data_IF_730990559791
#
_entry.id   IF_730990559791
#
_cell.length_a   1.000
_cell.length_b   1.000
_cell.length_c   1.000
_cell.angle_alpha   90.00
_cell.angle_beta   90.00
_cell.angle_gamma   90.00
#
_symmetry.space_group_name_H-M   'P 1'
#
loop_
_entity.id
_entity.type
_entity.pdbx_description
1 polymer ?
#
# COMPACT_ATOMS: atom_id res chain seq x y z
N UNK A 1 47.69 6.42 40.89
CA UNK A 1 45.92 6.70 40.30
C UNK A 1 45.75 6.78 39.13
N UNK A 2 46.77 7.77 38.25
CA UNK A 2 46.33 8.51 37.10
C UNK A 2 45.85 7.31 35.99
N UNK A 3 46.25 5.88 35.96
CA UNK A 3 46.28 4.82 34.86
C UNK A 3 44.79 4.49 35.13
N UNK A 4 44.21 4.38 36.10
CA UNK A 4 42.68 4.01 35.96
C UNK A 4 41.29 4.58 36.00
N UNK A 5 42.24 6.08 36.03
CA UNK A 5 40.72 6.71 35.07
C UNK A 5 40.82 7.34 33.83
N UNK A 6 41.72 6.78 32.74
CA UNK A 6 41.88 6.96 31.19
C UNK A 6 41.46 5.85 31.24
N UNK A 7 41.39 4.39 31.21
CA UNK A 7 40.52 3.54 30.99
C UNK A 7 38.98 3.65 30.85
N UNK A 8 38.81 4.13 31.93
CA UNK A 8 37.36 4.55 32.44
C UNK A 8 36.78 5.48 31.11
N UNK A 9 37.35 6.87 31.16
CA UNK A 9 36.87 7.56 30.11
C UNK A 9 36.84 6.72 28.62
N UNK A 10 37.73 6.49 28.03
CA UNK A 10 38.35 5.23 26.79
C UNK A 10 37.53 4.39 26.78
N UNK A 11 36.89 3.72 27.84
CA UNK A 11 35.73 3.08 27.96
C UNK A 11 34.16 3.63 27.36
N UNK A 12 33.93 4.66 28.62
CA UNK A 12 33.23 6.09 28.01
C UNK A 12 32.59 6.52 26.65
N UNK A 13 33.88 6.19 25.98
CA UNK A 13 33.81 7.09 24.37
C UNK A 13 33.64 5.94 23.81
N UNK A 14 34.10 4.85 24.21
CA UNK A 14 33.44 3.34 23.10
C UNK A 14 31.96 3.43 23.32
N UNK A 15 31.65 3.33 24.48
CA UNK A 15 29.54 3.02 24.52
C UNK A 15 28.97 4.39 23.63
N UNK A 16 29.19 5.37 23.67
CA UNK A 16 28.77 6.59 22.69
C UNK A 16 28.86 6.86 21.36
N UNK A 17 30.10 5.70 21.40
CA UNK A 17 29.92 5.65 19.68
C UNK A 17 29.26 4.41 19.02
N UNK A 18 28.46 3.55 20.03
CA UNK A 18 27.38 2.65 19.26
C UNK A 18 25.91 3.45 19.20
N UNK A 19 26.01 4.58 19.72
CA UNK A 19 24.46 5.10 19.72
C UNK A 19 24.20 6.20 18.24
N UNK A 20 25.41 5.97 17.27
CA UNK A 20 25.33 6.99 16.04
C UNK A 20 25.06 5.85 14.87
N UNK A 21 23.68 6.20 13.97
CA UNK A 21 22.62 5.76 12.81
C UNK A 21 22.01 4.98 12.72
N UNK A 22 20.57 5.05 13.24
CA UNK A 22 19.36 4.59 13.49
C UNK A 22 18.53 5.60 12.86
N UNK A 23 19.00 6.37 12.38
CA UNK A 23 17.31 7.60 11.65
C UNK A 23 17.78 8.26 10.36
N UNK A 24 18.00 7.28 9.63
CA UNK A 24 17.59 7.81 8.51
C UNK A 24 16.54 7.04 7.77
N UNK A 25 15.57 6.34 8.38
CA UNK A 25 14.14 5.55 8.40
C UNK A 25 13.00 5.91 9.56
N UNK A 26 13.46 6.84 10.69
CA UNK A 26 12.37 6.99 11.91
C UNK A 26 12.19 8.66 11.28
N UNK A 27 11.60 8.48 10.26
CA UNK A 27 10.19 9.15 10.16
C UNK A 27 9.25 8.17 10.75
N UNK A 28 8.64 8.50 12.00
CA UNK A 28 7.98 7.92 12.57
C UNK A 28 6.43 7.66 11.89
N UNK A 29 6.72 7.01 11.34
CA UNK A 29 5.34 6.53 10.27
C UNK A 29 4.63 5.51 11.42
N UNK A 30 3.42 6.32 12.11
CA UNK A 30 2.30 6.01 12.60
C UNK A 30 2.33 4.38 12.54
N UNK A 31 2.79 3.70 13.37
CA UNK A 31 2.46 2.06 13.15
C UNK A 31 0.95 2.08 12.68
N UNK A 32 0.68 1.40 11.43
CA UNK A 32 -0.85 0.94 11.21
C UNK A 32 -1.63 0.36 12.56
N UNK A 33 -2.10 1.47 13.68
CA UNK A 33 -3.51 0.46 14.45
C UNK A 33 -4.31 -0.07 13.42
N UNK A 34 -4.32 -1.04 14.23
CA UNK A 34 -5.65 -1.95 13.89
C UNK A 34 -6.70 -0.86 14.06
N UNK A 35 -7.59 -0.69 13.01
CA UNK A 35 -8.83 0.06 13.38
C UNK A 35 -9.01 0.21 15.37
N UNK A 36 -8.88 0.89 15.99
CA UNK A 36 -8.94 0.68 17.11
C UNK A 36 -10.63 1.38 16.61
N UNK A 37 -11.59 0.18 16.80
CA UNK A 37 -13.09 0.16 17.07
C UNK A 37 -13.40 1.68 17.70
N UNK A 38 -14.29 2.38 17.78
CA UNK A 38 -14.27 3.59 18.23
C UNK A 38 -15.06 2.89 19.64
N UNK A 39 -14.21 2.59 20.12
CA UNK A 39 -14.36 2.15 21.66
C UNK A 39 -15.53 2.36 22.43
N UNK A 40 -16.15 1.27 22.69
CA UNK A 40 -17.41 1.12 23.40
C UNK A 40 -18.62 2.07 23.50
N UNK A 41 -19.33 2.37 22.30
CA UNK A 41 -20.25 3.64 22.21
C UNK A 41 -21.75 2.99 22.91
N UNK A 42 -21.37 1.58 22.91
CA UNK A 42 -22.74 0.87 22.94
C UNK A 42 -22.78 -0.45 23.88
N UNK A 43 -21.85 -0.71 24.76
CA UNK A 43 -21.39 -1.93 25.76
C UNK A 43 -21.59 -1.54 27.03
N UNK A 44 -22.22 -0.71 27.77
CA UNK A 44 -22.90 -0.81 29.16
C UNK A 44 -24.23 -0.45 29.11
N UNK A 45 -25.22 -0.63 30.06
CA UNK A 45 -27.17 -0.12 30.43
C UNK A 45 -27.22 0.58 30.53
N UNK A 46 -26.37 1.82 30.02
CA UNK A 46 -26.74 3.05 30.11
C UNK A 46 -27.41 3.47 28.95
N UNK A 47 -27.81 3.31 28.14
CA UNK A 47 -28.66 4.04 27.00
C UNK A 47 -28.44 5.02 26.36
N UNK A 48 -27.37 5.00 25.47
CA UNK A 48 -26.55 6.49 24.90
C UNK A 48 -27.86 7.02 24.43
N UNK A 49 -28.21 8.18 25.33
CA UNK A 49 -29.01 9.30 25.04
C UNK A 49 -28.68 9.82 23.68
N UNK A 50 -29.07 10.16 22.72
CA UNK A 50 -28.93 10.82 21.10
C UNK A 50 -29.58 11.69 21.99
N UNK A 51 -28.55 12.58 21.51
CA UNK A 51 -29.44 14.53 22.24
C UNK A 51 -29.29 15.45 20.88
N UNK A 52 -28.65 15.55 19.98
CA UNK A 52 -28.60 16.52 18.83
C UNK A 52 -28.25 15.48 17.28
N UNK A 53 -28.44 16.23 16.21
CA UNK A 53 -28.45 15.72 15.30
C UNK A 53 -26.92 15.11 14.91
N UNK A 54 -25.80 15.75 14.97
CA UNK A 54 -24.21 14.99 15.09
C UNK A 54 -24.29 14.01 16.04
N UNK A 55 -25.06 14.00 16.76
CA UNK A 55 -24.84 13.03 17.66
C UNK A 55 -25.35 11.22 17.04
N UNK A 56 -26.76 11.45 16.56
CA UNK A 56 -27.67 10.93 15.46
C UNK A 56 -26.79 9.94 14.64
N UNK A 57 -25.97 11.11 13.71
CA UNK A 57 -25.13 11.06 13.04
C UNK A 57 -24.14 9.99 12.83
N UNK A 58 -23.80 10.32 14.03
CA UNK A 58 -22.47 9.59 14.52
C UNK A 58 -23.03 8.01 15.24
N UNK A 59 -24.09 7.90 15.90
CA UNK A 59 -24.80 6.69 16.02
C UNK A 59 -25.08 5.75 14.60
N UNK A 60 -25.65 6.38 13.66
CA UNK A 60 -25.91 5.33 12.37
C UNK A 60 -24.61 5.06 12.15
N UNK A 61 -23.90 5.74 11.83
CA UNK A 61 -22.09 5.96 10.66
C UNK A 61 -21.58 4.32 11.78
N UNK A 62 -21.28 4.81 12.71
CA UNK A 62 -21.08 3.65 13.42
C UNK A 62 -21.41 2.14 13.42
N UNK A 63 -23.21 2.35 13.40
CA UNK A 63 -23.92 1.13 13.37
C UNK A 63 -23.59 0.75 11.95
N UNK A 64 -23.62 1.66 10.82
CA UNK A 64 -23.44 1.32 9.39
C UNK A 64 -21.85 0.31 9.10
N UNK A 65 -20.85 0.32 10.26
CA UNK A 65 -19.95 0.28 10.25
C UNK A 65 -19.35 -1.04 10.40
N UNK A 66 -20.24 -1.37 11.41
CA UNK A 66 -20.28 -2.34 12.34
C UNK A 66 -21.06 -3.68 11.93
N UNK A 67 -22.09 -3.25 10.33
CA UNK A 67 -22.50 -3.61 10.06
C UNK A 67 -23.99 -4.21 10.51
N UNK A 68 -24.79 -3.64 11.90
CA UNK A 68 -25.89 -3.87 12.60
C UNK A 68 -27.02 -3.61 11.32
N UNK A 69 -27.91 -4.22 11.47
CA UNK A 69 -28.99 -4.55 10.47
C UNK A 69 -29.94 -3.65 11.30
N UNK A 70 -30.15 -3.99 12.51
CA UNK A 70 -31.10 -3.40 13.61
C UNK A 70 -30.79 -3.24 14.60
N UNK A 71 -31.26 -1.75 14.97
CA UNK A 71 -31.13 -1.66 16.10
C UNK A 71 -31.91 -0.40 16.99
N UNK A 72 -32.06 0.12 18.41
CA UNK A 72 -32.77 1.39 18.92
C UNK A 72 -31.57 2.16 19.01
N UNK A 73 -32.30 3.35 19.36
CA UNK A 73 -32.19 4.72 19.74
C UNK A 73 -33.01 5.17 20.34
N UNK A 74 -32.34 5.68 21.79
CA UNK A 74 -33.43 6.52 22.51
C UNK A 74 -32.67 7.87 22.26
N UNK A 75 -33.96 9.00 22.48
CA UNK A 75 -33.89 10.42 22.50
C UNK A 75 -34.55 10.85 23.83
N UNK A 76 -33.32 11.63 24.62
CA UNK A 76 -33.67 12.49 25.57
C UNK A 76 -33.44 13.71 25.72
N UNK A 77 -34.11 14.41 25.92
CA UNK A 77 -33.18 16.25 26.14
C UNK A 77 -32.87 16.24 24.82
N UNK A 78 -33.42 16.12 23.83
CA UNK A 78 -32.98 16.44 22.20
C UNK A 78 -33.23 17.60 21.67
N UNK A 79 -32.18 18.47 21.11
CA UNK A 79 -32.33 19.90 20.84
C UNK A 79 -32.06 19.55 19.18
N UNK A 80 -33.74 19.46 18.82
CA UNK A 80 -34.40 19.11 17.57
C UNK A 80 -35.82 18.66 17.23
N UNK A 81 -36.29 18.65 16.50
CA UNK A 81 -37.12 17.44 15.55
C UNK A 81 -36.98 16.42 15.57
N UNK A 82 -37.07 15.73 16.38
CA UNK A 82 -36.57 13.99 16.21
C UNK A 82 -36.86 13.45 14.87
N UNK A 83 -38.18 13.85 14.49
CA UNK A 83 -39.05 12.88 13.17
C UNK A 83 -38.08 13.19 11.86
N UNK A 84 -37.85 14.77 12.06
CA UNK A 84 -37.18 15.51 10.63
C UNK A 84 -35.84 15.23 10.23
N UNK A 85 -35.20 15.45 11.82
CA UNK A 85 -33.87 15.05 11.61
C UNK A 85 -33.58 13.49 11.60
N UNK A 86 -34.17 12.65 11.88
CA UNK A 86 -34.18 11.18 11.43
C UNK A 86 -34.35 10.83 10.26
N UNK A 87 -35.16 11.92 9.56
CA UNK A 87 -35.80 11.40 7.90
C UNK A 87 -34.21 12.02 7.38
N UNK A 88 -34.07 13.28 7.34
CA UNK A 88 -32.85 13.61 6.99
C UNK A 88 -31.20 12.46 7.45
N UNK A 89 -30.90 12.41 8.98
CA UNK A 89 -30.08 11.54 9.13
C UNK A 89 -30.25 10.10 8.30
N UNK A 90 -31.43 9.47 7.99
CA UNK A 90 -31.18 8.47 7.48
C UNK A 90 -30.89 8.70 5.70
N UNK A 91 -31.28 9.17 5.32
CA UNK A 91 -31.22 9.69 4.06
C UNK A 91 -29.59 10.34 3.51
N UNK A 92 -28.91 11.18 4.84
CA UNK A 92 -27.64 11.35 4.64
C UNK A 92 -26.89 10.12 4.98
N UNK A 93 -26.82 9.56 5.90
CA UNK A 93 -26.36 8.16 5.66
C UNK A 93 -26.67 7.44 4.94
N UNK A 94 -27.63 7.42 3.76
CA UNK A 94 -27.68 6.61 2.51
C UNK A 94 -26.83 6.98 1.47
N UNK A 95 -26.46 8.58 1.66
CA UNK A 95 -26.20 9.21 0.32
C UNK A 95 -25.31 9.79 0.44
N UNK A 96 -24.98 10.32 1.29
CA UNK A 96 -24.40 11.48 2.03
C UNK A 96 -22.97 11.07 2.53
N UNK A 97 -22.96 9.84 2.81
CA UNK A 97 -22.12 9.07 3.58
C UNK A 97 -21.31 8.15 2.87
N UNK A 98 -19.55 7.95 2.53
CA UNK A 98 -18.69 6.93 2.28
C UNK A 98 -19.39 5.40 2.28
N UNK A 99 -19.84 5.54 3.74
CA UNK A 99 -20.42 4.16 3.77
C UNK A 99 -21.64 3.48 3.39
N UNK A 100 -22.31 4.64 3.42
CA UNK A 100 -23.61 4.58 3.07
C UNK A 100 -23.89 4.18 1.25
N UNK A 101 -22.88 5.35 0.34
CA UNK A 101 -23.15 5.34 -1.05
C UNK A 101 -22.06 4.00 -1.10
N UNK A 102 -21.07 3.05 -0.38
CA UNK A 102 -20.62 1.67 -0.46
C UNK A 102 -21.83 0.62 -0.49
N UNK A 103 -22.35 0.27 0.55
CA UNK A 103 -23.02 -1.10 1.06
C UNK A 103 -24.67 -0.22 1.72
N UNK A 104 -24.93 0.22 1.58
CA UNK A 104 -26.49 1.16 1.94
C UNK A 104 -27.53 0.50 0.77
N UNK A 105 -28.08 -0.07 0.79
CA UNK A 105 -29.59 0.21 -0.36
C UNK A 105 -30.45 0.76 0.31
N UNK A 106 -31.15 0.39 1.66
CA UNK A 106 -32.04 1.56 2.10
C UNK A 106 -31.90 1.28 3.93
N UNK A 107 -32.49 2.94 4.32
CA UNK A 107 -32.73 2.84 5.88
C UNK A 107 -34.36 2.98 6.42
N UNK A 108 -34.60 2.55 6.73
CA UNK A 108 -35.41 2.51 7.46
C UNK A 108 -36.07 2.64 9.25
N UNK A 109 -36.97 3.66 9.67
CA UNK A 109 -36.99 3.67 11.30
C UNK A 109 -38.52 3.93 11.14
N UNK A 110 -38.87 3.12 12.53
CA UNK A 110 -40.13 3.22 13.47
C UNK A 110 -39.80 4.01 14.66
N UNK A 111 -40.74 5.03 15.30
CA UNK A 111 -40.62 6.13 16.27
C UNK A 111 -41.54 5.37 17.22
N UNK A 112 -41.57 5.49 18.84
CA UNK A 112 -42.03 5.01 19.27
C UNK A 112 -41.98 6.35 20.72
N UNK A 113 -43.17 6.44 21.24
CA UNK A 113 -43.12 7.51 22.29
C UNK A 113 -43.08 6.77 23.65
N UNK A 114 -41.96 7.04 24.69
CA UNK A 114 -42.29 6.35 25.66
C UNK A 114 -42.66 7.04 26.55
N UNK A 115 -42.96 6.93 28.17
CA UNK A 115 -43.18 8.32 28.86
C UNK A 115 -42.34 9.64 29.12
N UNK A 116 -41.32 9.30 29.13
CA UNK A 116 -39.96 10.19 29.72
C UNK A 116 -39.23 10.37 28.35
N UNK A 117 -39.24 9.58 27.07
CA UNK A 117 -38.40 9.74 25.73
C UNK A 117 -38.89 9.22 24.64
N UNK A 118 -38.32 9.53 23.62
CA UNK A 118 -38.54 9.13 22.25
C UNK A 118 -37.73 8.05 22.10
N UNK A 119 -38.12 6.78 21.67
CA UNK A 119 -37.29 5.76 20.80
C UNK A 119 -37.46 5.85 19.48
N UNK A 120 -36.40 5.51 18.32
CA UNK A 120 -36.51 4.82 17.28
C UNK A 120 -35.58 3.76 16.81
N UNK A 121 -36.54 2.79 16.57
CA UNK A 121 -35.84 1.52 15.75
C UNK A 121 -35.03 1.65 14.37
N UNK A 122 -34.24 1.53 14.11
CA UNK A 122 -33.76 2.13 12.80
C UNK A 122 -33.49 0.41 12.42
N UNK A 123 -33.93 0.32 10.90
CA UNK A 123 -33.30 -1.06 9.97
C UNK A 123 -32.39 -0.88 8.56
N UNK A 124 -31.37 -0.95 8.68
CA UNK A 124 -30.30 -1.19 7.17
C UNK A 124 -30.28 -1.95 6.69
N UNK A 125 -31.23 -1.93 5.18
CA UNK A 125 -30.87 -3.01 4.33
C UNK A 125 -29.43 -2.66 3.51
N UNK A 126 -28.30 -3.69 3.30
CA UNK A 126 -27.10 -3.62 3.15
C UNK A 126 -27.19 -4.04 1.19
N UNK A 127 -26.91 -3.68 0.60
CA UNK A 127 -26.69 -4.69 -0.98
C UNK A 127 -25.21 -5.08 -1.30
N UNK A 128 -24.06 -5.28 -0.17
CA UNK A 128 -22.79 -5.67 -0.04
C UNK A 128 -23.07 -6.92 1.16
N UNK A 129 -21.90 -8.03 0.93
CA UNK A 129 -22.49 -9.19 2.48
C UNK A 129 -21.51 -8.97 3.47
N UNK A 130 -21.83 -8.93 4.67
CA UNK A 130 -21.33 -8.47 6.49
C UNK A 130 -19.20 -8.98 5.77
N UNK A 131 -19.36 -9.66 5.24
CA UNK A 131 -17.54 -10.00 5.29
C UNK A 131 -16.79 -8.68 4.45
N UNK A 132 -17.84 -8.31 3.16
CA UNK A 132 -16.90 -7.65 2.58
C UNK A 132 -16.90 -5.98 3.26
N UNK A 133 -18.51 -5.59 4.07
CA UNK A 133 -18.40 -4.32 4.97
C UNK A 133 -16.95 -3.98 6.16
N UNK A 134 -17.20 -5.40 6.68
CA UNK A 134 -16.44 -5.53 7.85
C UNK A 134 -14.89 -5.90 7.43
N UNK A 135 -14.19 -5.95 6.35
CA UNK A 135 -12.97 -6.31 5.50
C UNK A 135 -13.00 -5.15 4.78
N UNK A 136 -13.17 -3.83 5.22
CA UNK A 136 -12.55 -2.25 4.60
C UNK A 136 -11.62 -2.13 4.92
N UNK A 137 -10.46 -1.60 4.88
CA UNK A 137 -9.17 -1.49 5.67
C UNK A 137 -9.15 -0.23 6.11
N UNK A 138 -8.87 0.29 6.81
CA UNK A 138 -8.83 2.07 7.09
C UNK A 138 -7.19 2.69 6.91
N UNK A 139 -6.70 3.90 6.03
CA UNK A 139 -5.69 3.99 5.49
C UNK A 139 -5.70 5.70 5.56
N UNK A 140 -4.65 6.23 6.08
CA UNK A 140 -4.49 7.54 6.69
C UNK A 140 -3.57 8.23 5.82
N UNK A 141 -2.44 7.27 5.70
CA UNK A 141 -1.24 7.93 4.59
C UNK A 141 -0.90 6.57 3.57
N UNK A 142 -0.27 7.22 1.99
CA UNK A 142 0.29 6.46 1.13
C UNK A 142 0.37 5.46 1.55
N UNK A 143 1.56 5.06 2.41
CA UNK A 143 2.29 3.75 3.22
C UNK A 143 1.40 3.39 3.26
N UNK A 144 0.25 3.02 4.37
CA UNK A 144 -0.95 2.40 4.58
C UNK A 144 -1.39 2.03 3.28
N UNK A 145 -2.08 3.03 2.63
CA UNK A 145 -2.47 2.26 1.88
C UNK A 145 -1.94 1.09 0.65
N UNK A 146 -0.69 1.40 0.62
CA UNK A 146 0.29 0.20 -0.04
C UNK A 146 0.68 -1.11 1.03
N UNK A 147 0.08 -0.72 2.41
CA UNK A 147 0.39 -1.91 2.86
C UNK A 147 -0.67 -2.52 3.09
N UNK A 148 -1.94 -1.82 2.49
CA UNK A 148 -3.70 -3.21 2.88
C UNK A 148 -3.51 -3.25 1.29
N UNK A 149 -2.80 -2.66 0.19
CA UNK A 149 -2.31 -3.47 -0.74
C UNK A 149 -1.88 -4.71 -0.93
N UNK A 150 -0.79 -4.43 -0.43
CA UNK A 150 0.90 -5.91 -0.34
C UNK A 150 -0.10 -6.89 0.57
N UNK A 151 -0.89 -6.49 1.79
CA UNK A 151 -2.16 -7.34 2.18
C UNK A 151 -2.65 -8.44 1.51
N UNK A 152 -3.73 -7.28 0.77
CA UNK A 152 -5.01 -8.06 -0.31
C UNK A 152 -3.83 -9.03 -1.30
N UNK A 153 -2.84 -8.73 -1.78
CA UNK A 153 -1.88 -9.10 -2.57
C UNK A 153 -1.82 -10.53 -2.17
N UNK A 154 -1.00 -10.76 -0.91
CA UNK A 154 -0.54 -12.05 -0.21
C UNK A 154 -1.88 -13.12 0.17
N UNK A 155 -2.75 -12.15 0.40
CA UNK A 155 -3.98 -13.15 0.67
C UNK A 155 -4.51 -13.40 -0.86
N UNK A 156 -4.11 -13.00 -1.67
CA UNK A 156 -4.90 -13.35 -3.24
C UNK A 156 -6.57 -12.42 -3.57
N UNK A 157 -6.39 -11.75 -2.65
CA UNK A 157 -8.07 -10.96 -2.69
C UNK A 157 -7.72 -10.01 -3.81
N UNK A 158 -9.16 -10.59 -5.09
CA UNK A 158 -9.62 -9.87 -6.24
C UNK A 158 -10.55 -9.13 -6.32
N UNK A 159 -10.79 -8.54 -4.89
CA UNK A 159 -11.78 -7.70 -4.51
C UNK A 159 -11.60 -7.20 -2.93
N UNK A 160 -11.41 -5.71 -2.69
CA UNK A 160 -11.15 -5.14 -1.47
C UNK A 160 -11.57 -4.20 -1.48
N UNK A 161 -11.54 -3.05 -0.53
CA UNK A 161 -12.25 -1.93 -0.39
C UNK A 161 -11.13 -0.65 0.51
N UNK A 162 -10.80 0.37 0.31
CA UNK A 162 -10.08 0.76 1.58
C UNK A 162 -10.92 2.20 2.10
N UNK A 163 -10.54 2.66 3.09
CA UNK A 163 -11.06 3.23 3.55
C UNK A 163 -10.19 4.55 4.16
N UNK A 164 -10.45 6.34 3.19
CA UNK A 164 -9.61 7.12 3.95
C UNK A 164 -10.35 8.00 4.12
N UNK A 165 -10.21 8.77 5.69
CA UNK A 165 -10.61 9.47 6.14
C UNK A 165 -10.95 11.11 5.49
N UNK A 166 -9.53 11.58 5.06
CA UNK A 166 -9.56 12.79 4.43
C UNK A 166 -8.81 13.03 3.48
N UNK A 167 -9.30 12.53 2.02
CA UNK A 167 -8.74 12.10 0.66
C UNK A 167 -8.99 13.34 -0.49
N UNK A 168 -7.85 13.65 -0.79
CA UNK A 168 -7.56 14.63 -2.07
C UNK A 168 -7.92 13.68 -3.17
N UNK A 169 -7.10 12.26 -2.87
CA UNK A 169 -6.84 11.29 -3.92
C UNK A 169 -7.98 10.74 -4.84
N UNK A 170 -7.79 11.08 -6.70
CA UNK A 170 -9.07 10.16 -7.56
C UNK A 170 -8.40 9.16 -7.60
N UNK A 171 -9.55 8.54 -7.82
CA UNK A 171 -9.36 6.95 -8.65
C UNK A 171 -7.94 6.71 -9.31
N UNK A 172 -7.90 7.40 -10.00
CA UNK A 172 -6.30 7.14 -11.01
C UNK A 172 -5.19 7.06 -9.97
N UNK A 173 -5.25 8.33 -8.82
CA UNK A 173 -4.17 8.34 -7.93
C UNK A 173 -3.69 6.73 -7.34
N UNK A 174 -5.09 6.16 -6.93
CA UNK A 174 -5.07 5.19 -6.03
C UNK A 174 -4.75 3.81 -7.10
N UNK A 175 -5.62 3.96 -8.20
CA UNK A 175 -5.21 2.90 -9.10
C UNK A 175 -3.56 2.88 -9.27
N UNK A 176 -2.44 4.00 -9.42
CA UNK A 176 -1.22 4.00 -9.56
C UNK A 176 -0.65 3.43 -8.12
N UNK A 177 -1.35 3.34 -7.13
CA UNK A 177 -0.56 3.40 -5.83
C UNK A 177 -0.42 1.77 -5.84
N UNK A 178 -1.81 1.12 -6.14
CA UNK A 178 -1.86 -0.47 -6.33
C UNK A 178 -1.32 -0.90 -7.44
N UNK A 179 -1.06 -0.16 -8.96
CA UNK A 179 0.33 -0.54 -9.85
C UNK A 179 1.28 -0.86 -8.91
N UNK A 180 1.93 0.28 -8.67
CA UNK A 180 3.20 0.63 -7.62
C UNK A 180 3.24 -0.72 -6.76
N UNK A 181 2.33 -1.30 -6.06
CA UNK A 181 2.31 -1.80 -4.89
C UNK A 181 2.93 -3.56 -5.59
N UNK A 182 1.45 -3.37 -6.93
CA UNK A 182 2.20 -4.96 -7.59
C UNK A 182 3.43 -5.03 -8.39
N UNK A 183 3.84 -4.25 -8.82
CA UNK A 183 5.59 -4.26 -9.77
C UNK A 183 6.61 -4.07 -8.57
N UNK A 184 6.44 -3.40 -6.96
CA UNK A 184 6.85 -3.87 -5.59
C UNK A 184 6.91 -5.04 -5.39
N UNK A 185 5.77 -5.76 -5.28
CA UNK A 185 5.57 -7.56 -5.08
C UNK A 185 6.12 -8.53 -5.74
N UNK A 186 7.06 -8.70 -6.57
CA UNK A 186 7.28 -9.99 -7.84
C UNK A 186 6.80 -10.82 -7.31
N UNK A 187 7.04 -11.44 -6.43
CA UNK A 187 7.14 -12.81 -5.55
C UNK A 187 5.62 -13.02 -5.45
N UNK A 188 5.31 -12.54 -5.22
CA UNK A 188 3.15 -11.70 -5.23
C UNK A 188 2.68 -12.09 -6.56
N UNK A 189 3.44 -11.20 -7.42
CA UNK A 189 2.76 -10.84 -8.50
C UNK A 189 3.13 -11.35 -9.88
N UNK A 190 2.70 -12.56 -10.55
CA UNK A 190 3.43 -13.60 -11.07
C UNK A 190 2.56 -13.63 -12.75
N UNK A 191 1.26 -12.77 -12.53
CA UNK A 191 0.36 -12.12 -13.23
C UNK A 191 -0.12 -10.39 -13.07
N UNK A 192 0.07 -9.74 -13.51
CA UNK A 192 -0.08 -8.05 -13.52
C UNK A 192 -1.66 -8.24 -13.81
N UNK A 193 -2.21 -7.62 -12.67
CA UNK A 193 -3.84 -7.72 -13.17
C UNK A 193 -3.77 -6.16 -14.02
N UNK A 194 -5.57 -6.57 -14.32
CA UNK A 194 -5.93 -5.07 -14.71
C UNK A 194 -6.71 -4.73 -13.21
N UNK A 195 -6.20 -3.47 -12.82
CA UNK A 195 -6.90 -2.31 -12.07
C UNK A 195 -7.94 -1.82 -12.17
N UNK A 196 -9.32 -1.88 -11.62
CA UNK A 196 -10.26 -0.84 -11.45
C UNK A 196 -10.47 -0.50 -10.25
N UNK A 197 -10.54 0.68 -10.62
CA UNK A 197 -10.86 1.31 -8.91
C UNK A 197 -12.34 2.64 -8.87
N UNK A 198 -13.00 1.97 -8.10
CA UNK A 198 -14.27 2.55 -7.89
C UNK A 198 -14.20 3.50 -6.84
N UNK A 199 -14.81 4.94 -6.25
CA UNK A 199 -14.61 5.88 -5.41
C UNK A 199 -16.00 6.03 -4.89
N UNK A 200 -16.54 5.84 -3.46
CA UNK A 200 -17.70 5.78 -2.96
C UNK A 200 -17.24 7.15 -1.32
N UNK A 201 -18.41 8.20 -1.83
CA UNK A 201 -17.56 9.67 -1.42
C UNK A 201 -19.42 9.68 -0.64
N UNK A 202 -20.12 9.74 -1.42
CA UNK A 202 -21.85 10.24 -0.48
C UNK A 202 -21.56 11.76 -0.33
N UNK A 203 -20.74 12.61 -1.06
CA UNK A 203 -20.36 14.05 -0.65
C UNK A 203 -19.44 14.44 1.02
N UNK A 204 -19.09 13.24 1.46
CA UNK A 204 -18.35 13.41 2.83
C UNK A 204 -17.06 13.89 2.15
N UNK A 205 -15.95 14.32 3.11
CA UNK A 205 -14.38 14.24 3.08
C UNK A 205 -13.81 12.85 3.01
N UNK A 206 -14.66 11.97 3.93
CA UNK A 206 -14.02 10.51 3.74
C UNK A 206 -14.44 9.93 2.29
N UNK A 207 -13.75 8.98 1.96
CA UNK A 207 -13.98 8.17 0.48
C UNK A 207 -13.50 6.91 1.29
N UNK A 208 -14.20 5.91 0.38
CA UNK A 208 -14.37 4.44 0.24
C UNK A 208 -13.92 4.01 -0.78
N UNK A 209 -12.56 3.95 -1.45
CA UNK A 209 -12.32 3.30 -2.60
C UNK A 209 -12.37 1.73 -3.03
N UNK A 210 -13.14 1.45 -3.86
CA UNK A 210 -13.19 -0.06 -4.22
C UNK A 210 -12.21 0.01 -4.99
N UNK A 211 -11.36 -1.64 -5.10
CA UNK A 211 -10.27 -2.37 -5.84
C UNK A 211 -10.73 -3.72 -6.53
N UNK A 212 -11.11 -3.62 -7.21
CA UNK A 212 -10.96 -4.62 -7.85
C UNK A 212 -9.71 -5.47 -9.14
N UNK A 213 -9.41 -6.19 -8.73
CA UNK A 213 -7.68 -7.26 -9.73
C UNK A 213 -8.55 -8.25 -10.32
N UNK A 214 -8.35 -7.78 -11.46
CA UNK A 214 -8.71 -9.10 -12.53
C UNK A 214 -7.57 -9.72 -13.12
N UNK A 215 -6.74 -11.04 -12.77
CA UNK A 215 -5.97 -11.86 -13.50
C UNK A 215 -6.33 -12.67 -14.46
N UNK A 216 -5.23 -12.74 -15.77
CA UNK A 216 -5.75 -13.81 -16.56
C UNK A 216 -5.17 -15.18 -16.07
N UNK A 217 -5.05 -15.38 -15.03
CA UNK A 217 -4.52 -16.74 -14.44
C UNK A 217 -5.14 -17.33 -13.65
N UNK A 218 -5.17 -18.16 -13.80
CA UNK A 218 -6.36 -19.03 -12.31
C UNK A 218 -5.50 -19.14 -11.08
N UNK A 219 -5.84 -19.45 -10.13
CA UNK A 219 -5.41 -19.44 -8.79
C UNK A 219 -4.37 -20.64 -8.95
N UNK A 220 -3.95 -21.66 -9.15
CA UNK A 220 -3.38 -23.10 -9.24
C UNK A 220 -2.26 -22.52 -10.29
N UNK A 221 -2.31 -22.03 -11.19
CA UNK A 221 -1.32 -21.60 -11.98
C UNK A 221 -0.29 -20.15 -11.56
N UNK A 222 -0.72 -19.50 -10.79
CA UNK A 222 -0.15 -18.49 -10.04
C UNK A 222 0.57 -19.43 -8.46
N UNK A 223 0.04 -20.20 -8.07
CA UNK A 223 0.61 -20.97 -7.15
C UNK A 223 2.09 -21.60 -7.86
N UNK A 224 1.56 -21.76 -9.27
CA UNK A 224 2.60 -23.06 -9.22
C UNK A 224 4.09 -22.10 -10.13
N UNK A 225 3.30 -20.77 -10.96
CA UNK A 225 4.67 -19.53 -10.88
C UNK A 225 5.44 -19.17 -9.76
N UNK A 226 5.01 -18.79 -9.12
CA UNK A 226 5.26 -18.52 -7.12
C UNK A 226 6.17 -19.64 -7.12
N UNK A 227 5.85 -20.75 -6.77
CA UNK A 227 6.91 -21.29 -6.57
C UNK A 227 8.40 -21.95 -7.59
N UNK A 228 8.08 -21.64 -9.06
CA UNK A 228 9.20 -22.04 -9.94
C UNK A 228 10.05 -20.56 -9.71
N UNK A 229 9.14 -19.57 -9.86
CA UNK A 229 10.54 -18.19 -9.65
C UNK A 229 10.70 -18.23 -8.55
N UNK A 230 10.21 -18.46 -7.24
CA UNK A 230 11.10 -18.36 -5.73
C UNK A 230 12.62 -19.42 -5.88
N UNK A 231 12.09 -20.97 -6.42
CA UNK A 231 12.92 -21.22 -7.29
C UNK A 231 14.47 -21.27 -8.13
N UNK A 232 13.98 -20.30 -9.03
CA UNK A 232 14.92 -19.81 -10.13
C UNK A 232 15.72 -18.84 -9.54
N UNK A 233 15.06 -17.55 -8.31
CA UNK A 233 15.68 -16.38 -7.74
C UNK A 233 16.47 -17.13 -6.89
N UNK A 234 16.22 -18.27 -6.13
CA UNK A 234 17.84 -19.23 -4.99
C UNK A 234 18.79 -19.23 -6.18
N UNK A 235 18.11 -20.17 -7.06
CA UNK A 235 19.33 -20.04 -8.15
C UNK A 235 20.37 -19.59 -8.58
N UNK A 236 19.74 -18.17 -8.60
CA UNK A 236 20.37 -17.13 -9.32
C UNK A 236 21.11 -16.30 -8.44
N UNK A 237 20.72 -16.19 -7.22
CA UNK A 237 21.48 -15.49 -5.81
C UNK A 237 22.69 -16.44 -5.20
N UNK A 238 22.68 -18.21 -5.77
CA UNK A 238 23.45 -18.81 -5.14
C UNK A 238 24.67 -18.33 -5.71
N UNK A 239 24.99 -17.84 -6.73
CA UNK A 239 26.33 -17.60 -7.54
C UNK A 239 26.94 -16.65 -6.95
N UNK A 240 26.01 -15.67 -6.25
CA UNK A 240 26.60 -14.35 -5.83
C UNK A 240 26.82 -14.14 -4.35
N UNK A 241 27.82 -13.22 -3.93
CA UNK A 241 28.58 -13.18 -2.36
C UNK A 241 27.55 -12.35 -2.01
N UNK A 242 26.88 -12.36 -1.08
CA UNK A 242 26.14 -11.39 -0.40
C UNK A 242 26.94 -11.12 0.40
N UNK A 243 26.46 -9.42 0.36
CA UNK A 243 27.14 -8.22 1.46
C UNK A 243 28.49 -7.87 0.51
N UNK A 244 28.95 -8.14 -0.42
CA UNK A 244 29.64 -6.88 -1.21
C UNK A 244 29.53 -5.58 -1.51
N UNK A 245 30.01 -4.61 -2.08
CA UNK A 245 29.75 -3.77 -2.61
C UNK A 245 28.87 -3.86 -3.87
N UNK A 246 29.91 -4.47 -4.27
CA UNK A 246 29.42 -4.97 -5.87
C UNK A 246 27.98 -5.57 -6.32
N UNK A 247 27.71 -6.76 -4.86
CA UNK A 247 26.42 -7.80 -4.96
C UNK A 247 25.36 -7.01 -5.86
N UNK A 248 24.64 -5.77 -6.05
CA UNK A 248 23.46 -5.06 -6.35
C UNK A 248 24.03 -5.32 -7.81
N UNK A 249 25.16 -4.51 -8.20
CA UNK A 249 25.28 -4.47 -9.97
C UNK A 249 25.83 -6.12 -10.98
N UNK A 250 26.59 -7.11 -9.65
CA UNK A 250 25.95 -8.51 -10.09
C UNK A 250 24.84 -8.74 -10.10
N UNK A 251 24.53 -8.48 -9.28
CA UNK A 251 22.63 -9.14 -9.28
C UNK A 251 22.01 -8.50 -10.87
N UNK A 252 22.39 -7.41 -11.09
CA UNK A 252 21.53 -6.85 -12.32
C UNK A 252 22.49 -7.41 -13.76
N UNK A 253 23.71 -7.59 -13.63
CA UNK A 253 24.49 -8.36 -14.52
C UNK A 253 23.69 -9.72 -14.98
N UNK A 254 23.46 -10.33 -13.51
CA UNK A 254 22.76 -12.19 -13.69
C UNK A 254 21.67 -12.06 -14.27
N UNK A 255 20.61 -10.93 -13.96
CA UNK A 255 19.46 -10.62 -14.62
C UNK A 255 18.84 -10.24 -16.10
N UNK A 256 20.16 -9.72 -16.51
CA UNK A 256 20.32 -9.23 -17.89
C UNK A 256 20.49 -10.39 -18.54
N UNK A 257 21.65 -11.08 -18.25
CA UNK A 257 21.92 -12.00 -19.12
C UNK A 257 20.67 -13.55 -19.18
N UNK A 258 19.64 -13.54 -18.22
CA UNK A 258 18.72 -14.59 -18.13
C UNK A 258 17.72 -14.36 -18.67
N UNK A 259 17.64 -13.14 -19.13
CA UNK A 259 16.11 -12.42 -19.52
C UNK A 259 16.51 -11.20 -21.16
N UNK A 260 15.98 -12.24 -22.34
CA UNK A 260 15.78 -11.41 -23.51
C UNK A 260 15.16 -10.35 -23.91
N UNK A 261 15.07 -9.11 -24.10
CA UNK A 261 14.52 -8.24 -24.20
C UNK A 261 13.40 -8.28 -25.06
N UNK A 262 12.23 -8.26 -25.02
CA UNK A 262 10.99 -8.22 -25.78
C UNK A 262 10.01 -7.36 -25.64
N UNK A 263 9.41 -6.91 -26.83
CA UNK A 263 8.21 -5.92 -26.55
C UNK A 263 6.84 -6.66 -26.33
N UNK A 264 7.36 -7.98 -26.30
CA UNK A 264 5.61 -8.27 -25.82
C UNK A 264 4.92 -8.45 -24.84
N UNK A 265 4.14 -8.92 -24.55
CA UNK A 265 3.13 -8.92 -22.97
C UNK A 265 4.23 -9.35 -21.66
N UNK A 266 4.98 -9.59 -21.74
CA UNK A 266 5.80 -10.28 -21.12
C UNK A 266 6.71 -9.55 -20.12
N UNK A 267 5.75 -9.15 -18.97
CA UNK A 267 6.00 -7.88 -17.85
C UNK A 267 5.95 -7.86 -16.57
N UNK A 268 5.82 -9.31 -16.27
CA UNK A 268 6.93 -10.28 -14.46
C UNK A 268 7.97 -10.84 -14.32
N UNK A 269 8.08 -10.34 -13.26
CA UNK A 269 9.55 -11.66 -12.91
C UNK A 269 9.60 -12.72 -13.00
N UNK A 270 8.44 -13.41 -13.08
CA UNK A 270 8.34 -14.40 -14.13
C UNK A 270 8.81 -14.74 -15.03
N UNK A 271 8.08 -14.00 -16.04
CA UNK A 271 9.00 -13.72 -17.70
C UNK A 271 10.02 -13.83 -17.75
N UNK A 272 10.77 -12.73 -16.94
CA UNK A 272 12.00 -12.66 -17.26
C UNK A 272 12.70 -13.94 -16.49
N UNK A 273 12.61 -14.12 -15.75
CA UNK A 273 13.56 -15.21 -14.91
C UNK A 273 13.47 -16.76 -15.16
N UNK A 274 12.09 -17.14 -15.41
CA UNK A 274 11.72 -18.03 -15.78
C UNK A 274 11.63 -18.66 -17.28
N UNK A 275 10.68 -17.39 -18.06
CA UNK A 275 10.50 -17.90 -19.47
C UNK A 275 11.83 -17.09 -20.26
N UNK A 276 12.41 -16.30 -19.49
CA UNK A 276 13.34 -15.81 -20.09
C UNK A 276 13.71 -14.83 -21.00
N UNK A 277 12.41 -14.30 -21.22
CA UNK A 277 12.08 -12.71 -22.04
C UNK A 277 11.11 -12.09 -21.24
N UNK A 278 11.21 -10.76 -21.23
CA UNK A 278 10.96 -9.61 -20.48
C UNK A 278 10.71 -8.15 -21.14
N UNK A 279 9.81 -7.20 -20.87
CA UNK A 279 10.09 -5.80 -21.46
C UNK A 279 10.32 -5.09 -20.25
N UNK A 280 10.73 -4.26 -20.46
CA UNK A 280 11.41 -3.12 -18.94
C UNK A 280 10.73 -3.36 -17.72
N UNK A 281 9.01 -3.93 -17.59
CA UNK A 281 9.10 -3.83 -16.09
C UNK A 281 9.29 -5.29 -15.91
N UNK A 282 9.49 -6.23 -16.45
CA UNK A 282 9.87 -7.67 -15.97
C UNK A 282 10.97 -7.53 -15.65
N UNK A 283 12.12 -6.89 -16.57
CA UNK A 283 13.51 -6.80 -15.91
C UNK A 283 13.77 -6.28 -14.60
N UNK A 284 12.75 -5.11 -14.19
CA UNK A 284 12.74 -4.15 -13.17
C UNK A 284 12.06 -5.17 -11.94
N UNK A 285 11.02 -5.73 -12.15
CA UNK A 285 10.25 -6.66 -11.24
C UNK A 285 11.50 -8.15 -11.08
N UNK A 286 12.18 -8.19 -12.20
CA UNK A 286 13.17 -9.54 -12.06
C UNK A 286 14.42 -9.17 -10.98
N UNK A 287 15.02 -8.04 -11.40
CA UNK A 287 15.69 -7.38 -10.64
C UNK A 287 15.54 -6.77 -8.94
N UNK A 288 14.44 -6.60 -8.91
CA UNK A 288 13.88 -6.48 -7.79
C UNK A 288 13.79 -8.16 -6.46
N UNK A 289 13.02 -8.76 -7.38
CA UNK A 289 12.90 -10.07 -6.89
C UNK A 289 14.25 -10.30 -6.44
N UNK A 290 15.42 -10.42 -7.16
CA UNK A 290 16.77 -10.70 -6.47
C UNK A 290 17.16 -10.05 -5.34
N UNK A 291 17.45 -8.85 -5.95
CA UNK A 291 17.71 -7.59 -4.76
C UNK A 291 16.62 -7.70 -3.52
N UNK A 292 15.85 -8.24 -3.10
CA UNK A 292 14.65 -8.92 -1.73
C UNK A 292 15.67 -10.19 -1.21
N UNK A 293 15.95 -11.29 -2.37
CA UNK A 293 16.26 -12.10 -1.79
C UNK A 293 17.71 -12.09 -1.05
N UNK A 294 18.65 -11.21 -1.67
CA UNK A 294 20.00 -10.66 -0.99
C UNK A 294 19.57 -9.29 0.01
N UNK A 295 18.53 -8.92 0.21
CA UNK A 295 18.23 -8.28 1.06
C UNK A 295 19.07 -6.52 1.03
N UNK A 296 18.94 -6.35 -0.02
CA UNK A 296 19.23 -5.47 -0.98
C UNK A 296 17.89 -4.36 -1.30
N UNK A 297 18.04 -3.10 -0.44
CA UNK A 297 17.10 -1.95 -0.68
C UNK A 297 17.41 -1.27 -2.32
N UNK A 298 15.59 -2.09 -2.83
CA UNK A 298 15.82 -1.83 -4.11
C UNK A 298 13.62 -1.65 -4.73
N UNK A 299 13.66 -0.09 -5.57
CA UNK A 299 12.19 -0.35 -5.75
C UNK A 299 12.00 -0.07 -7.16
N UNK A 300 10.94 -0.78 -7.76
CA UNK A 300 10.39 -0.21 -8.85
C UNK A 300 9.73 0.85 -9.36
N UNK A 301 10.38 2.08 -9.99
CA UNK A 301 9.66 2.80 -10.30
C UNK A 301 8.93 2.86 -11.63
N UNK A 302 7.79 2.85 -12.05
CA UNK A 302 6.80 3.36 -13.14
C UNK A 302 6.95 4.54 -13.65
N UNK A 303 7.39 4.83 -14.86
CA UNK A 303 7.15 6.26 -15.63
C UNK A 303 7.25 6.55 -17.26
N UNK A 304 8.20 7.62 -17.30
CA UNK A 304 8.37 7.38 -19.40
C UNK A 304 9.53 7.98 -19.29
N UNK A 305 9.80 7.07 -20.48
CA UNK A 305 11.40 7.24 -20.91
C UNK A 305 10.98 8.06 -22.15
N UNK A 306 11.07 8.98 -22.99
CA UNK A 306 10.90 9.79 -23.81
C UNK A 306 9.45 9.61 -24.43
N UNK A 307 8.18 10.05 -23.11
CA UNK A 307 6.75 10.06 -23.80
C UNK A 307 6.22 8.36 -23.37
N UNK A 308 7.29 7.23 -23.55
CA UNK A 308 7.23 5.94 -23.91
C UNK A 308 6.90 5.42 -22.36
N UNK A 309 5.93 4.67 -22.23
CA UNK A 309 5.50 3.80 -20.56
C UNK A 309 7.02 2.88 -20.32
N UNK A 310 7.70 3.40 -18.89
CA UNK A 310 8.80 2.01 -19.02
C UNK A 310 8.78 2.15 -17.12
N UNK A 311 9.69 1.08 -17.08
CA UNK A 311 9.71 0.59 -15.53
C UNK A 311 10.93 0.83 -15.44
N UNK A 312 11.67 0.89 -14.15
CA UNK A 312 13.59 0.86 -13.90
C UNK A 312 12.80 0.42 -12.40
N UNK A 313 14.64 0.26 -12.07
CA UNK A 313 15.05 0.64 -10.39
C UNK A 313 15.68 1.75 -10.10
N UNK A 314 15.30 2.15 -8.62
CA UNK A 314 16.13 2.64 -7.53
C UNK A 314 16.72 1.28 -6.75
N UNK A 315 17.92 1.52 -7.11
CA UNK A 315 18.43 0.76 -6.07
C UNK A 315 19.89 1.45 -5.04
N UNK A 316 19.71 0.78 -4.07
CA UNK A 316 20.97 1.61 -3.02
C UNK A 316 21.83 0.79 -3.27
N UNK A 317 23.59 1.67 -3.62
CA UNK A 317 24.28 1.13 -3.79
C UNK A 317 25.49 2.06 -2.87
N UNK A 318 26.24 1.08 -2.23
CA UNK A 318 27.49 1.65 -1.22
C UNK A 318 26.63 2.70 0.02
N UNK A 319 25.37 2.70 -0.02
CA UNK A 319 25.03 3.58 0.51
C UNK A 319 24.23 4.37 0.09
N UNK A 320 23.99 5.08 -0.93
CA UNK A 320 23.35 5.50 -1.66
C UNK A 320 22.43 4.96 -2.73
N UNK A 321 21.61 5.97 -3.08
CA UNK A 321 20.33 5.34 -4.19
C UNK A 321 20.79 5.93 -5.50
N UNK A 322 20.32 4.99 -6.85
CA UNK A 322 20.75 5.24 -7.76
C UNK A 322 19.88 5.03 -8.79
N UNK A 323 18.98 5.48 -9.79
CA UNK A 323 18.22 4.80 -11.05
C UNK A 323 19.10 3.98 -11.47
N UNK A 324 18.73 2.89 -11.81
CA UNK A 324 18.93 1.46 -13.49
C UNK A 324 18.23 1.49 -13.97
N UNK A 325 18.24 1.48 -15.01
CA UNK A 325 17.11 0.98 -16.17
C UNK A 325 17.97 -0.26 -16.69
N UNK A 326 17.58 -1.59 -16.70
CA UNK A 326 18.61 -2.86 -17.18
C UNK A 326 17.90 -2.71 -18.39
N UNK A 327 16.87 -2.13 -18.87
CA UNK A 327 16.46 -2.18 -20.11
C UNK A 327 17.04 -1.58 -21.25
N UNK A 328 18.01 -0.95 -20.77
CA UNK A 328 19.24 0.38 -21.26
C UNK A 328 20.24 -0.17 -21.38
N UNK A 329 20.55 -0.93 -20.41
CA UNK A 329 21.92 -1.76 -20.09
C UNK A 329 22.48 -3.17 -21.38
N UNK A 330 23.88 -2.71 -21.26
CA UNK A 330 24.52 -4.08 -21.95
C UNK A 330 25.57 -4.89 -21.49
N UNK A 331 26.92 -3.58 -22.05
CA UNK A 331 28.29 -4.53 -21.16
C UNK A 331 28.30 -3.44 -19.77
N UNK A 332 27.94 -2.87 -19.24
CA UNK A 332 28.00 -1.54 -19.05
C UNK A 332 26.44 -1.46 -17.96
N UNK A 333 26.74 -1.00 -16.62
CA UNK A 333 25.62 -0.44 -15.56
C UNK A 333 25.95 1.24 -15.79
N UNK A 334 24.85 2.03 -16.09
CA UNK A 334 24.99 3.34 -15.81
C UNK A 334 23.94 3.73 -14.59
N UNK A 335 24.80 3.91 -13.32
CA UNK A 335 24.12 4.66 -12.13
C UNK A 335 23.91 5.39 -12.44
N UNK A 336 22.74 6.27 -12.07
CA UNK A 336 21.99 7.73 -12.63
C UNK A 336 21.26 8.37 -11.34
N UNK A 337 21.81 9.08 -10.73
CA UNK A 337 20.74 9.88 -10.28
C UNK A 337 19.74 10.82 -10.60
N UNK A 338 19.03 11.35 -10.23
CA UNK A 338 17.84 12.06 -10.52
C UNK A 338 18.14 13.10 -11.20
N UNK A 339 18.86 13.74 -10.92
CA UNK A 339 19.54 15.23 -11.81
C UNK A 339 19.76 14.44 -13.52
N UNK A 340 20.70 13.47 -13.15
CA UNK A 340 21.03 13.09 -14.72
C UNK A 340 19.97 12.28 -15.31
N UNK A 341 18.56 12.11 -14.73
CA UNK A 341 17.54 11.67 -15.30
C UNK A 341 16.69 12.61 -15.98
N UNK A 342 16.17 13.65 -14.73
CA UNK A 342 15.72 14.82 -15.33
C UNK A 342 15.50 15.24 -17.15
N UNK A 343 14.57 15.46 -17.46
CA UNK A 343 14.55 15.98 -19.00
C UNK A 343 14.53 14.77 -20.12
N UNK A 344 15.07 13.49 -19.85
CA UNK A 344 14.55 12.21 -20.59
C UNK A 344 13.67 11.10 -19.84
N UNK A 345 13.80 10.91 -17.87
CA UNK A 345 12.45 10.38 -18.02
C UNK A 345 11.94 11.80 -17.02
N UNK A 346 10.81 10.84 -16.94
CA UNK A 346 9.23 11.06 -15.99
C UNK A 346 8.70 10.30 -15.22
N UNK A 347 9.12 10.40 -13.40
CA UNK A 347 8.06 9.72 -13.02
C UNK A 347 7.95 10.90 -11.38
N UNK A 348 6.68 10.12 -10.41
CA UNK A 348 6.20 10.91 -9.04
C UNK A 348 7.51 11.22 -8.41
N UNK A 349 8.27 12.11 -7.90
CA UNK A 349 9.42 12.37 -7.15
C UNK A 349 9.08 11.81 -5.82
N UNK A 350 8.01 11.65 -5.45
CA UNK A 350 8.14 11.32 -3.76
C UNK A 350 7.47 9.59 -4.27
N UNK A 351 7.70 8.83 -5.13
CA UNK A 351 7.06 7.73 -5.55
C UNK A 351 8.12 6.70 -4.96
N UNK A 352 9.27 7.13 -4.94
CA UNK A 352 10.51 6.13 -5.12
C UNK A 352 11.90 6.97 -3.71
N UNK A 353 12.61 6.67 -3.39
CA UNK A 353 13.67 7.57 -2.67
C UNK A 353 15.21 8.37 -3.66
N UNK A 354 15.36 9.20 -3.36
CA UNK A 354 16.09 10.41 -3.88
C UNK A 354 16.96 9.32 -3.96
N UNK A 355 17.62 9.74 -5.13
CA UNK A 355 18.79 9.22 -6.07
C UNK A 355 20.03 11.14 -5.81
N UNK A 356 20.61 11.26 -5.13
CA UNK A 356 21.25 12.02 -4.83
C UNK A 356 23.33 12.46 -5.09
N UNK A 357 23.42 11.23 -5.15
CA UNK A 357 24.91 11.11 -5.53
C UNK A 357 25.06 11.14 -6.84
N UNK A 358 26.33 11.52 -7.22
CA UNK A 358 26.72 11.51 -8.50
C UNK A 358 26.78 10.27 -9.21
N UNK A 359 26.33 10.32 -10.66
CA UNK A 359 26.07 8.87 -11.44
C UNK A 359 27.52 8.70 -12.20
N UNK A 360 27.85 7.17 -11.71
CA UNK A 360 28.59 6.43 -12.61
C UNK A 360 28.78 5.69 -13.58
N UNK A 361 29.67 5.13 -14.26
CA UNK A 361 29.31 3.86 -14.89
C UNK A 361 30.32 2.53 -14.20
N UNK A 362 29.48 1.57 -14.37
CA UNK A 362 30.51 0.47 -13.93
C UNK A 362 30.37 -0.95 -14.41
N UNK A 363 31.76 -1.24 -14.98
CA UNK A 363 32.07 -2.93 -15.26
C UNK A 363 32.25 -3.77 -14.62
N UNK A 364 31.48 -4.68 -15.30
CA UNK A 364 31.50 -6.43 -14.33
C UNK A 364 33.48 -6.52 -14.17
N UNK A 365 33.18 -6.72 -12.76
CA UNK A 365 34.54 -7.38 -12.07
C UNK A 365 35.41 -5.97 -11.97
N UNK A 366 34.98 -4.84 -11.81
CA UNK A 366 35.86 -3.75 -11.39
C UNK A 366 35.32 -3.69 -9.36
N UNK A 367 36.36 -2.95 -8.82
CA UNK A 367 35.72 -2.54 -7.62
C UNK A 367 35.34 -1.33 -7.40
N UNK A 368 34.24 -1.57 -6.43
CA UNK A 368 33.56 0.11 -5.75
C UNK A 368 34.81 0.72 -4.85
#
# INVERSE_FOLDING_TARGET
>A
MRKRCITGILLAALLVSLCGCTSVFDKEYLSVRPYEEPSNLLTDADTTQIRNYAGLMRALNAMAAQYERSFVLAFGDYDGIIADDLAAACEELRTGTAIGAYCIDSVTYETEQVIAYCEASITIAYNRPESEVRSIYSAQTQKSILDCVVDALDRQRTQFAIQISTSTLETGDVAALVRSACLNQPQLVVDLPVIDVTVYSGGSSQKIFGVTLRYDLGASVVNDRRTQLDGRVRTLISSLTAGEKETPLQAAFVVMRTCEQSTTAARTAYDALVSGTGDSCALAMAYKAVCDALNIPCQVVSGRFQGIDRCWNVVQVNGNYYHLDLSMQSETLWLRSDESMRGTYQWTADSCPTGTAQSFIWREGEKL
#
